data_IF_200400862492
#
_entry.id   IF_200400862492
#
_cell.length_a   1.000
_cell.length_b   1.000
_cell.length_c   1.000
_cell.angle_alpha   90.00
_cell.angle_beta   90.00
_cell.angle_gamma   90.00
#
_symmetry.space_group_name_H-M   'P 1'
#
loop_
_entity.id
_entity.type
_entity.pdbx_description
1 polymer ?
#
# COMPACT_ATOMS: atom_id res chain seq x y z
N UNK A 1 -6.18 -33.66 39.63
CA UNK A 1 -6.90 -32.57 39.21
C UNK A 1 -6.24 -31.32 38.70
N UNK A 2 -5.62 -30.39 39.30
CA UNK A 2 -4.57 -29.41 39.09
C UNK A 2 -4.01 -29.58 37.88
N UNK A 3 -3.52 -30.32 37.40
CA UNK A 3 -2.80 -30.81 36.27
C UNK A 3 -3.74 -31.10 35.08
N UNK A 4 -4.70 -31.56 35.06
CA UNK A 4 -5.61 -31.18 33.75
C UNK A 4 -6.19 -29.88 33.07
N UNK A 5 -6.26 -29.06 34.79
CA UNK A 5 -6.73 -27.60 34.16
C UNK A 5 -5.51 -26.83 33.70
N UNK A 6 -4.28 -27.03 34.06
CA UNK A 6 -3.06 -26.47 33.44
C UNK A 6 -2.37 -27.10 32.14
N UNK A 7 -3.05 -27.98 31.67
CA UNK A 7 -2.86 -28.60 30.21
C UNK A 7 -4.05 -28.20 29.49
N UNK A 8 -4.83 -27.87 30.05
CA UNK A 8 -5.92 -26.89 29.05
C UNK A 8 -5.42 -25.18 28.98
N UNK A 9 -5.13 -24.85 29.94
CA UNK A 9 -4.77 -23.29 29.68
C UNK A 9 -3.96 -23.33 28.66
N UNK A 10 -3.05 -24.13 28.98
CA UNK A 10 -1.27 -24.34 28.12
C UNK A 10 -2.22 -24.52 26.58
N UNK A 11 -3.30 -25.09 26.14
CA UNK A 11 -3.55 -25.46 24.52
C UNK A 11 -4.16 -24.45 24.44
N UNK A 12 -4.77 -23.80 25.05
CA UNK A 12 -5.11 -22.38 24.87
C UNK A 12 -4.21 -20.88 24.35
N UNK A 13 -3.00 -21.53 24.83
CA UNK A 13 -2.27 -20.09 24.53
C UNK A 13 -1.68 -20.63 23.53
N UNK A 14 -1.67 -21.79 22.60
CA UNK A 14 -1.06 -22.09 21.55
C UNK A 14 -2.38 -21.92 20.21
N UNK A 15 -3.30 -21.26 20.13
CA UNK A 15 -3.83 -20.64 19.52
C UNK A 15 -3.57 -19.32 19.24
N UNK A 16 -2.65 -19.18 19.03
CA UNK A 16 -2.72 -17.78 18.79
C UNK A 16 -2.38 -18.11 16.99
N UNK A 17 -3.18 -16.92 16.64
CA UNK A 17 -3.02 -17.19 15.24
C UNK A 17 -2.34 -16.31 14.53
N UNK A 18 -2.38 -15.52 14.01
CA UNK A 18 -1.62 -14.85 13.07
C UNK A 18 -1.68 -15.24 11.92
N UNK A 19 -2.17 -15.82 11.41
CA UNK A 19 -2.34 -16.41 10.18
C UNK A 19 -3.18 -16.95 9.03
N UNK A 20 -4.32 -15.63 9.09
CA UNK A 20 -4.81 -15.27 8.13
C UNK A 20 -4.49 -14.11 7.86
N UNK A 21 -3.90 -13.28 8.54
CA UNK A 21 -3.84 -11.70 8.87
C UNK A 21 -2.55 -11.07 8.29
N UNK A 22 -2.11 -11.36 7.03
CA UNK A 22 -0.94 -11.05 6.23
C UNK A 22 -1.15 -10.02 5.73
N UNK A 23 -0.55 -9.00 6.26
CA UNK A 23 -0.15 -7.76 5.13
C UNK A 23 0.18 -8.25 3.86
N UNK A 24 -0.78 -7.27 2.70
CA UNK A 24 -0.39 -7.50 1.58
C UNK A 24 0.83 -7.22 0.85
N UNK A 25 1.67 -7.87 0.29
CA UNK A 25 3.20 -7.97 -0.08
C UNK A 25 3.44 -6.38 -0.53
N UNK A 26 4.30 -5.77 0.05
CA UNK A 26 5.00 -4.66 -0.82
C UNK A 26 5.60 -4.84 -1.73
N UNK A 27 5.56 -3.59 -2.57
CA UNK A 27 6.62 -3.45 -3.97
C UNK A 27 7.27 -2.06 -3.64
N UNK A 28 8.20 -1.90 -3.26
CA UNK A 28 9.40 -0.18 -3.23
C UNK A 28 9.30 0.14 -5.22
N UNK A 29 8.55 1.60 -5.21
CA UNK A 29 9.17 2.15 -6.30
C UNK A 29 9.59 3.62 -6.30
N UNK A 30 10.06 4.29 -6.63
CA UNK A 30 10.84 5.43 -6.79
C UNK A 30 10.37 6.76 -7.31
N UNK A 31 10.10 8.31 -6.66
CA UNK A 31 9.90 8.98 -6.77
C UNK A 31 10.75 9.85 -7.19
N UNK A 32 10.20 10.65 -8.58
CA UNK A 32 11.24 12.06 -9.23
C UNK A 32 10.37 12.67 -9.09
N UNK A 33 11.53 13.94 -8.79
CA UNK A 33 10.65 15.52 -8.55
C UNK A 33 11.45 16.36 -9.40
N UNK A 34 10.47 16.77 -10.78
CA UNK A 34 11.24 17.36 -11.58
C UNK A 34 9.98 18.80 -12.00
N UNK A 35 10.81 20.00 -11.97
CA UNK A 35 9.66 21.17 -12.33
C UNK A 35 8.71 21.29 -11.46
N UNK A 36 8.70 21.08 -10.46
CA UNK A 36 7.44 20.98 -9.51
C UNK A 36 6.86 20.25 -9.32
N UNK A 37 7.03 18.78 -10.51
CA UNK A 37 5.94 17.96 -10.47
C UNK A 37 6.37 16.57 -10.02
N UNK A 38 5.76 16.03 -9.12
CA UNK A 38 5.90 14.53 -8.72
C UNK A 38 5.80 13.68 -9.61
N UNK A 39 6.78 12.78 -9.58
CA UNK A 39 6.22 11.38 -10.69
C UNK A 39 6.52 10.19 -9.76
N UNK A 40 5.38 9.63 -9.43
CA UNK A 40 6.15 7.90 -8.87
C UNK A 40 5.71 7.26 -9.79
N UNK A 41 6.95 6.62 -10.05
CA UNK A 41 7.26 5.30 -11.27
C UNK A 41 5.99 4.52 -11.03
N UNK A 42 5.47 4.09 -12.25
CA UNK A 42 5.04 2.72 -12.13
C UNK A 42 5.92 1.27 -12.11
N UNK A 43 5.80 0.37 -11.37
CA UNK A 43 6.28 -0.61 -11.75
C UNK A 43 5.44 -1.99 -11.99
N UNK A 44 4.35 -1.59 -12.64
CA UNK A 44 3.00 -2.52 -13.05
C UNK A 44 2.98 -3.41 -13.97
N UNK A 45 2.98 -4.58 -13.98
CA UNK A 45 2.81 -5.67 -14.86
C UNK A 45 1.90 -5.46 -15.75
N UNK A 46 1.62 -5.91 -16.77
CA UNK A 46 0.62 -6.12 -17.88
C UNK A 46 -0.62 -6.90 -16.77
N UNK A 47 -1.96 -6.44 -17.22
CA UNK A 47 -3.19 -6.87 -16.18
C UNK A 47 -3.26 -6.07 -15.24
N UNK A 48 -2.25 -5.70 -14.56
CA UNK A 48 -2.90 -5.35 -12.69
C UNK A 48 -3.85 -4.26 -13.53
N UNK A 49 -3.93 -3.80 -12.22
CA UNK A 49 -4.89 -2.85 -12.08
C UNK A 49 -5.08 -2.20 -10.77
N UNK A 50 -5.19 -0.52 -10.58
CA UNK A 50 -4.93 0.01 -9.64
C UNK A 50 -7.00 0.29 -9.17
N UNK A 51 -6.69 0.31 -7.49
CA UNK A 51 -8.12 0.09 -7.16
C UNK A 51 -7.92 1.43 -6.24
N UNK A 52 -6.98 1.72 -5.50
CA UNK A 52 -6.85 2.77 -4.67
C UNK A 52 -5.67 3.31 -4.57
N UNK A 53 -5.87 4.70 -4.02
CA UNK A 53 -4.32 5.32 -3.49
C UNK A 53 -4.35 6.06 -2.56
N UNK A 54 -3.55 6.10 -1.42
CA UNK A 54 -3.56 6.86 -0.31
C UNK A 54 -2.09 7.31 0.02
N UNK A 55 -2.19 8.91 0.23
CA UNK A 55 -1.30 9.32 0.49
C UNK A 55 -1.42 10.09 1.78
N UNK A 56 -0.44 9.97 2.88
CA UNK A 56 -0.21 10.54 3.97
C UNK A 56 0.82 11.23 4.06
N UNK A 57 0.97 12.23 4.59
CA UNK A 57 2.16 13.40 5.35
C UNK A 57 2.32 13.31 6.71
N UNK A 58 3.33 13.87 7.48
CA UNK A 58 4.48 13.51 8.25
C UNK A 58 3.36 14.78 9.45
N UNK A 59 2.65 15.62 8.59
CA UNK A 59 1.82 16.71 9.03
C UNK A 59 0.61 16.08 9.92
N UNK A 60 0.73 14.93 9.27
CA UNK A 60 -1.10 13.90 9.49
C UNK A 60 -2.37 14.67 8.67
N UNK A 61 -1.61 14.90 7.04
CA UNK A 61 -2.92 15.37 6.40
C UNK A 61 -2.72 13.72 5.45
N UNK A 62 -4.18 13.23 5.14
CA UNK A 62 -4.57 12.06 4.22
C UNK A 62 -5.16 12.32 3.44
N UNK A 63 -5.18 11.45 2.13
CA UNK A 63 -5.87 11.76 1.13
C UNK A 63 -5.88 10.30 1.01
N UNK A 64 -7.34 9.96 0.22
CA UNK A 64 -7.76 8.05 0.26
C UNK A 64 -8.53 8.12 -0.65
N UNK A 65 -8.17 7.64 -1.99
CA UNK A 65 -9.39 7.71 -3.34
C UNK A 65 -9.23 6.21 -3.76
N UNK A 66 -10.97 5.66 -3.83
CA UNK A 66 -10.65 4.41 -4.04
C UNK A 66 -11.50 4.69 -5.97
N UNK A 67 -11.59 3.61 -6.25
CA UNK A 67 -12.20 3.69 -7.66
C UNK A 67 -12.27 2.07 -7.98
N UNK A 68 -13.12 1.30 -7.62
CA UNK A 68 -12.87 0.66 -7.81
C UNK A 68 -13.92 0.21 -9.21
N UNK A 69 -14.76 0.93 -9.24
CA UNK A 69 -15.90 0.78 -10.84
C UNK A 69 -14.83 0.95 -11.74
N UNK A 70 -13.46 1.75 -11.61
CA UNK A 70 -12.86 2.10 -13.41
C UNK A 70 -11.34 1.47 -12.70
N UNK A 71 -11.15 0.77 -12.61
CA UNK A 71 -9.62 0.28 -12.26
C UNK A 71 -8.67 0.68 -13.57
N UNK A 72 -7.79 1.30 -12.64
CA UNK A 72 -6.51 1.96 -13.85
C UNK A 72 -5.55 1.20 -14.15
N UNK A 73 -4.88 1.17 -15.24
CA UNK A 73 -3.58 0.41 -15.74
C UNK A 73 -2.43 1.62 -15.97
N UNK A 74 -1.60 1.71 -15.62
CA UNK A 74 -0.24 2.87 -15.96
C UNK A 74 1.15 1.73 -16.17
N UNK A 75 1.19 2.08 -17.33
CA UNK A 75 2.56 1.20 -18.03
C UNK A 75 3.84 1.48 -17.11
N UNK A 76 4.54 0.05 -16.74
CA UNK A 76 6.13 0.17 -16.53
C UNK A 76 6.34 1.70 -17.04
N UNK A 77 7.23 1.92 -16.09
CA UNK A 77 8.02 3.44 -16.05
C UNK A 77 7.70 4.66 -16.36
N UNK A 78 6.06 4.67 -16.63
CA UNK A 78 4.94 5.96 -16.88
C UNK A 78 4.87 6.44 -15.43
N UNK A 79 4.96 7.45 -14.91
CA UNK A 79 3.91 8.16 -13.94
C UNK A 79 2.62 7.87 -13.13
N UNK A 80 2.72 7.68 -12.00
CA UNK A 80 1.43 7.01 -11.40
C UNK A 80 0.69 8.06 -11.37
N UNK A 81 -0.49 8.40 -11.09
CA UNK A 81 -1.96 8.99 -11.00
C UNK A 81 -1.75 9.74 -9.50
N UNK A 82 -1.87 11.13 -9.42
CA UNK A 82 -1.72 11.58 -7.84
C UNK A 82 -2.88 12.36 -8.01
N UNK A 83 -3.95 12.38 -8.34
CA UNK A 83 -5.34 13.33 -8.76
C UNK A 83 -5.46 14.57 -8.42
N UNK A 84 -3.77 15.33 -9.04
CA UNK A 84 -4.31 16.45 -8.52
C UNK A 84 -4.04 17.47 -6.87
N UNK A 85 -3.63 15.93 -5.94
CA UNK A 85 -2.71 16.38 -5.15
C UNK A 85 -1.54 17.35 -4.81
N UNK A 86 -1.44 17.86 -3.92
CA UNK A 86 -0.76 18.76 -3.95
C UNK A 86 0.01 18.70 -2.92
N UNK A 87 1.39 18.48 -3.05
CA UNK A 87 2.41 17.80 -2.32
C UNK A 87 3.44 19.55 -1.85
N UNK A 88 3.26 19.77 -0.72
CA UNK A 88 4.05 20.88 -0.03
C UNK A 88 5.62 20.59 -0.11
N UNK A 89 6.46 21.68 -0.04
CA UNK A 89 8.22 21.77 0.06
C UNK A 89 8.14 20.83 1.30
N UNK A 90 9.20 20.59 1.82
CA UNK A 90 10.09 19.87 3.29
C UNK A 90 9.24 19.21 3.26
N UNK A 91 7.76 18.91 3.10
CA UNK A 91 7.37 17.32 3.84
C UNK A 91 7.70 15.70 3.64
N UNK A 92 7.56 15.33 4.36
CA UNK A 92 7.52 13.65 4.07
C UNK A 92 6.21 13.23 3.82
N UNK A 93 6.50 12.39 2.64
CA UNK A 93 5.06 11.86 2.53
C UNK A 93 5.45 10.31 2.02
N UNK A 94 4.03 9.76 2.12
CA UNK A 94 4.19 8.37 2.11
C UNK A 94 2.99 8.01 1.15
N UNK A 95 3.26 7.12 0.04
CA UNK A 95 1.89 6.84 -0.87
C UNK A 95 2.08 5.53 -1.43
N UNK A 96 0.61 5.11 -1.36
CA UNK A 96 0.30 3.77 -1.52
C UNK A 96 -0.26 3.03 -2.77
N UNK A 97 0.11 2.39 -3.31
CA UNK A 97 -1.23 1.92 -4.42
C UNK A 97 -1.67 0.88 -4.34
N UNK A 98 -3.27 0.27 -4.20
CA UNK A 98 -3.56 -0.86 -4.28
C UNK A 98 -3.78 -1.60 -5.32
N UNK A 99 -3.36 -2.77 -5.28
CA UNK A 99 -2.91 -3.25 -6.81
C UNK A 99 -3.60 -4.50 -6.99
N UNK A 100 -4.05 -5.28 -7.74
CA UNK A 100 -4.78 -6.19 -7.97
C UNK A 100 -4.36 -6.77 -9.34
N UNK A 101 -3.93 -8.25 -8.98
CA UNK A 101 -3.49 -8.85 -10.52
C UNK A 101 -4.37 -9.02 -11.01
N UNK A 102 -4.03 -9.68 -12.29
CA UNK A 102 -4.80 -10.76 -12.81
C UNK A 102 -5.53 -12.09 -12.07
N UNK A 103 -4.47 -12.61 -11.54
CA UNK A 103 -5.28 -13.84 -10.53
C UNK A 103 -5.69 -13.33 -9.00
N UNK A 104 -5.96 -12.55 -9.10
CA UNK A 104 -6.74 -11.94 -7.66
C UNK A 104 -5.92 -11.65 -6.54
N UNK A 105 -4.84 -11.51 -6.58
CA UNK A 105 -3.73 -11.23 -5.41
C UNK A 105 -3.47 -9.33 -5.38
N UNK A 106 -3.25 -9.30 -4.16
CA UNK A 106 -3.16 -7.96 -3.84
C UNK A 106 -1.82 -7.54 -3.63
N UNK A 107 -1.08 -6.27 -3.63
CA UNK A 107 0.02 -5.58 -3.36
C UNK A 107 -0.11 -4.51 -3.10
N UNK A 108 0.76 -3.97 -2.33
CA UNK A 108 0.85 -2.49 -2.33
C UNK A 108 2.23 -1.97 -3.40
N UNK A 109 1.76 -1.30 -3.71
CA UNK A 109 3.07 -0.05 -4.30
C UNK A 109 3.38 1.42 -3.68
N UNK A 110 4.33 1.26 -3.23
CA UNK A 110 4.58 2.13 -2.16
C UNK A 110 6.04 2.97 -2.45
N UNK A 111 5.48 4.57 -1.75
CA UNK A 111 7.21 4.98 -1.82
C UNK A 111 6.67 6.22 -1.41
N UNK A 112 8.11 6.96 -0.40
CA UNK A 112 8.30 7.48 0.86
C UNK A 112 9.38 8.16 0.15
N UNK A 113 9.27 9.94 0.31
CA UNK A 113 9.48 10.92 -0.59
C UNK A 113 9.67 12.13 0.30
N UNK A 114 10.69 13.15 0.38
CA UNK A 114 10.45 14.65 0.51
C UNK A 114 10.25 15.28 -0.58
N UNK A 115 9.71 16.11 0.15
CA UNK A 115 9.20 17.32 -1.82
C UNK A 115 9.89 18.26 -1.36
#
# INVERSE_FOLDING_TARGET
>A
MNKILLLTAVLLLTGCPGQGDRAAPRVSTTTTIKDNHVCITSKMNAGDKITAIQIYSDTGDRFIKQFDDKPLYIAKDECLPVFNYTFNSEKHYSVSYDIVTPHHENYLMTTNFIR
#
